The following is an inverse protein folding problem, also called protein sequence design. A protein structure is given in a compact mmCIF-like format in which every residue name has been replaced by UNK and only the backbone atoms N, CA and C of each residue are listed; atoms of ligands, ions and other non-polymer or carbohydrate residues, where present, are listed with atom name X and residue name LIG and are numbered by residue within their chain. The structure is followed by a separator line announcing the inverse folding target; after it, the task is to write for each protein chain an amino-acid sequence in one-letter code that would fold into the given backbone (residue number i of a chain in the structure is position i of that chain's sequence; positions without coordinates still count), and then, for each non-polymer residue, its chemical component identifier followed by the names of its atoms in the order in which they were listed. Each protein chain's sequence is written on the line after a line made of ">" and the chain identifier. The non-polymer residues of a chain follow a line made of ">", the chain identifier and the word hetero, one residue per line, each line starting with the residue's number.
data_IF_985104592263
#
_entry.id   IF_985104592263
#
_cell.length_a   1.000
_cell.length_b   1.000
_cell.length_c   1.000
_cell.angle_alpha   90.00
_cell.angle_beta   90.00
_cell.angle_gamma   90.00
#
_symmetry.space_group_name_H-M   'P 1'
#
loop_
_entity.id
_entity.type
_entity.pdbx_description
1 polymer ?
#
# COMPACT_ATOMS: atom_id res chain seq x y z
N UNK A 1 -24.90 10.99 1.22
CA UNK A 1 -23.85 10.87 0.58
C UNK A 1 -23.93 10.33 -0.36
N UNK A 2 -23.26 11.19 -1.55
CA UNK A 2 -23.18 10.50 -2.75
C UNK A 2 -22.66 8.88 -3.06
N UNK A 3 -22.58 7.78 -3.37
CA UNK A 3 -22.18 6.62 -3.64
C UNK A 3 -20.74 6.72 -4.15
N UNK A 4 -20.73 7.59 -5.23
CA UNK A 4 -19.61 7.88 -5.86
C UNK A 4 -18.22 9.10 -5.14
N UNK A 5 -19.15 9.77 -3.97
CA UNK A 5 -17.96 10.66 -3.09
C UNK A 5 -17.57 9.79 -2.02
N UNK A 6 -18.10 8.98 -1.70
CA UNK A 6 -18.03 7.84 -0.66
C UNK A 6 -17.01 6.65 -1.52
N UNK A 7 -16.40 6.16 -2.89
CA UNK A 7 -15.94 5.62 -2.84
C UNK A 7 -14.13 6.29 -3.19
N UNK A 8 -14.36 7.34 -3.59
CA UNK A 8 -12.75 8.10 -3.80
C UNK A 8 -12.08 8.38 -2.06
N UNK A 9 -13.55 9.13 -1.49
CA UNK A 9 -12.91 9.39 0.02
C UNK A 9 -12.27 7.92 0.08
N UNK A 10 -12.90 6.32 0.19
CA UNK A 10 -12.67 5.37 0.37
C UNK A 10 -11.16 5.43 -0.05
N UNK A 11 -11.09 5.63 -1.36
CA UNK A 11 -9.27 5.01 -2.14
C UNK A 11 -8.83 6.63 -1.48
N UNK A 12 -9.08 7.57 -1.08
CA UNK A 12 -7.76 8.59 -0.77
C UNK A 12 -7.40 7.91 0.64
N UNK A 13 -8.25 7.83 1.45
CA UNK A 13 -7.92 7.12 2.98
C UNK A 13 -6.81 5.99 2.87
N UNK A 14 -7.31 4.89 2.33
CA UNK A 14 -6.48 3.45 1.92
C UNK A 14 -5.09 4.11 1.68
N UNK A 15 -5.07 5.35 0.10
CA UNK A 15 -3.87 5.38 0.25
C UNK A 15 -2.97 6.57 0.61
N UNK A 16 -3.44 6.85 1.61
CA UNK A 16 -2.81 7.44 2.62
C UNK A 16 -2.38 6.68 4.13
N UNK A 17 -3.15 5.74 4.48
CA UNK A 17 -2.47 4.38 5.37
C UNK A 17 -1.70 3.64 4.74
N UNK A 18 -1.91 3.49 3.85
CA UNK A 18 -0.05 2.76 2.88
C UNK A 18 0.73 3.53 2.97
N UNK A 19 1.06 4.91 2.28
CA UNK A 19 1.84 5.73 2.05
C UNK A 19 2.66 5.86 3.98
N UNK A 20 1.44 5.96 4.95
CA UNK A 20 2.15 5.94 6.12
C UNK A 20 3.00 4.73 6.66
N UNK A 21 2.21 3.15 6.34
CA UNK A 21 3.25 2.12 6.25
C UNK A 21 4.39 2.23 5.82
N UNK A 22 4.54 3.12 4.54
CA UNK A 22 5.81 2.99 3.63
C UNK A 22 6.69 4.16 4.45
N UNK A 23 6.27 5.05 4.80
CA UNK A 23 7.31 6.20 5.74
C UNK A 23 7.12 5.56 7.03
N UNK A 24 6.71 4.63 7.49
CA UNK A 24 6.59 3.89 9.20
C UNK A 24 8.29 3.62 8.71
N UNK A 25 7.94 2.79 8.18
CA UNK A 25 9.50 1.92 7.64
C UNK A 25 10.92 2.23 6.67
N UNK A 26 10.54 3.55 6.81
CA UNK A 26 11.78 4.39 6.06
C UNK A 26 12.02 4.13 4.51
N UNK A 27 10.71 3.38 3.96
CA UNK A 27 11.12 2.99 2.39
C UNK A 27 10.10 3.97 1.61
N UNK A 28 10.99 4.93 1.20
CA UNK A 28 10.82 6.35 0.66
C UNK A 28 11.38 6.36 -0.90
N UNK A 29 11.93 5.36 -1.01
CA UNK A 29 12.84 5.58 -2.72
C UNK A 29 11.27 4.70 -3.40
N UNK A 30 11.57 4.80 -4.23
CA UNK A 30 10.25 4.75 -5.62
C UNK A 30 10.49 3.17 -6.12
N UNK A 31 12.11 2.65 -6.19
CA UNK A 31 12.50 1.19 -6.26
C UNK A 31 11.69 0.88 -5.06
N UNK A 32 12.22 0.86 -4.00
CA UNK A 32 11.97 0.55 -2.95
C UNK A 32 10.42 -0.31 -2.69
N UNK A 33 9.60 1.21 -2.94
CA UNK A 33 8.09 0.73 -3.45
C UNK A 33 7.89 -0.04 -4.45
N UNK A 34 8.32 -0.06 -5.98
CA UNK A 34 8.14 -1.13 -6.63
C UNK A 34 8.30 -2.37 -6.71
N UNK A 35 9.59 -2.60 -5.54
CA UNK A 35 9.81 -3.77 -4.98
C UNK A 35 8.96 -4.49 -4.04
N UNK A 36 8.49 -3.86 -3.22
CA UNK A 36 7.59 -3.77 -2.31
C UNK A 36 6.22 -4.44 -3.09
N UNK A 37 5.56 -3.67 -4.14
CA UNK A 37 4.34 -4.05 -4.67
C UNK A 37 4.92 -5.26 -5.50
N UNK A 38 5.52 -5.44 -6.44
CA UNK A 38 6.21 -6.55 -6.78
C UNK A 38 6.15 -7.95 -5.88
N UNK A 39 6.19 -7.39 -4.94
CA UNK A 39 6.44 -9.00 -3.58
C UNK A 39 5.14 -9.18 -3.16
N UNK A 40 4.32 -8.36 -2.80
CA UNK A 40 2.93 -8.01 -2.38
C UNK A 40 1.81 -8.88 -3.43
N UNK A 41 2.19 -7.86 -4.74
CA UNK A 41 0.61 -7.99 -5.75
C UNK A 41 1.16 -9.05 -7.05
N UNK A 42 2.30 -9.34 -6.89
CA UNK A 42 3.32 -10.23 -7.95
C UNK A 42 3.52 -8.93 -9.21
N UNK A 43 3.20 -7.82 -9.22
CA UNK A 43 3.27 -6.92 -10.35
C UNK A 43 3.62 -5.74 -9.46
N UNK A 44 4.06 -4.37 -10.33
CA UNK A 44 4.58 -3.72 -10.29
C UNK A 44 3.35 -2.45 -10.50
N UNK A 45 2.17 -1.87 -10.17
CA UNK A 45 1.34 -0.67 -10.82
C UNK A 45 2.07 0.45 -10.61
N UNK A 46 1.33 1.17 -10.93
CA UNK A 46 1.55 2.78 -10.93
C UNK A 46 0.43 3.07 -9.44
N UNK A 47 0.90 3.79 -7.91
CA UNK A 47 0.23 3.87 -7.26
C UNK A 47 -1.22 4.39 -7.37
N UNK A 48 -1.82 5.39 -8.66
CA UNK A 48 -2.83 5.84 -9.05
C UNK A 48 -3.41 5.15 -9.87
N UNK A 49 -3.28 4.00 -10.32
CA UNK A 49 -3.97 2.72 -11.11
C UNK A 49 -4.66 1.49 -10.08
N UNK A 50 -4.15 1.73 -8.35
CA UNK A 50 -4.01 0.53 -7.42
C UNK A 50 -5.58 0.38 -7.14
N UNK A 51 -6.80 -0.41 -6.89
CA UNK A 51 -7.52 -0.56 -6.17
C UNK A 51 -7.28 -0.72 -4.85
N UNK A 52 -8.51 -0.48 -4.27
CA UNK A 52 -8.62 -0.39 -2.57
C UNK A 52 -7.98 -2.07 -2.20
N UNK A 53 -8.21 -3.18 -2.39
CA UNK A 53 -7.92 -4.19 -2.62
C UNK A 53 -6.74 -4.51 -2.32
N UNK A 54 -5.84 -4.22 -3.36
CA UNK A 54 -4.63 -4.18 -3.80
C UNK A 54 -3.77 -2.94 -2.65
N UNK A 55 -4.53 -2.32 -2.72
CA UNK A 55 -3.80 -1.68 -1.31
C UNK A 55 -3.68 -2.09 -0.25
N UNK A 56 -5.04 -2.41 0.16
CA UNK A 56 -5.04 -3.36 1.81
C UNK A 56 -4.17 -4.38 1.57
N UNK A 57 -3.53 -5.42 0.69
CA UNK A 57 -2.57 -6.24 0.63
C UNK A 57 -1.42 -5.78 1.02
N UNK A 58 -1.40 -4.76 -0.02
CA UNK A 58 0.29 -3.92 0.39
C UNK A 58 0.26 -3.59 1.65
N UNK A 59 -0.64 -2.99 2.40
CA UNK A 59 -0.52 -2.61 3.77
C UNK A 59 -0.61 -3.59 4.79
N UNK A 60 -1.03 -4.89 4.90
CA UNK A 60 -1.15 -6.50 5.22
C UNK A 60 0.49 -6.71 4.97
N UNK A 61 0.98 -6.93 3.82
CA UNK A 61 2.21 -7.23 3.62
C UNK A 61 3.57 -6.41 4.80
N UNK A 62 3.35 -4.76 4.63
CA UNK A 62 3.91 -4.46 5.52
C UNK A 62 3.83 -4.58 7.28
N UNK A 63 2.48 -4.61 6.98
CA UNK A 63 2.10 -4.60 8.54
C UNK A 63 2.98 -6.27 9.07
N UNK A 64 2.87 -7.34 7.98
CA UNK A 64 3.50 -8.71 8.63
C UNK A 64 4.99 -8.80 8.22
N UNK A 65 5.34 -7.87 7.44
CA UNK A 65 7.14 -8.08 7.10
C UNK A 65 8.43 -8.18 8.93
N UNK A 66 7.01 -6.98 9.36
CA UNK A 66 7.87 -6.85 10.97
C UNK A 66 8.19 -8.50 11.69
N UNK A 67 7.62 -9.71 10.94
CA UNK A 67 7.78 -10.88 11.99
C UNK A 67 8.93 -11.82 11.48
N UNK A 68 9.40 -11.49 9.96
CA UNK A 68 10.48 -12.39 9.43
C UNK A 68 11.64 -12.03 9.97
N UNK A 69 11.89 -10.61 10.13
CA UNK A 69 13.72 -9.99 10.76
C UNK A 69 13.75 -10.43 11.95
N UNK A 70 12.87 -10.97 12.91
CA UNK A 70 13.51 -11.41 14.00
C UNK A 70 13.57 -12.95 14.51
N UNK A 71 14.50 -13.78 13.35
CA UNK A 71 15.17 -15.07 13.78
C UNK A 71 16.74 -14.83 13.27
#
# INVERSE_FOLDING_TARGET
>A
MSLVAGFFQAHSVKKREMNKEFESKGYNSLMVRRFIFGKALGYAPNIKDMTIREMEQVIHYLKTIKLEESK
#
